data_IF_710318694554
#
_entry.id   IF_710318694554
#
_cell.length_a   1.000
_cell.length_b   1.000
_cell.length_c   1.000
_cell.angle_alpha   90.00
_cell.angle_beta   90.00
_cell.angle_gamma   90.00
#
_symmetry.space_group_name_H-M   'P 1'
#
loop_
_entity.id
_entity.type
_entity.pdbx_description
1 polymer ?
#
# COMPACT_ATOMS: atom_id res chain seq x y z
N UNK A 1 51.85 13.15 16.03
CA UNK A 1 50.93 14.52 16.31
C UNK A 1 50.63 14.62 14.56
N UNK A 2 49.44 15.87 14.29
CA UNK A 2 49.09 15.89 12.35
C UNK A 2 47.75 15.07 11.90
N UNK A 3 46.88 14.81 12.78
CA UNK A 3 45.76 15.59 11.87
C UNK A 3 45.17 15.52 10.36
N UNK A 4 44.50 14.71 9.69
CA UNK A 4 44.32 14.74 8.41
C UNK A 4 43.33 15.77 8.11
N UNK A 5 43.08 16.82 7.38
CA UNK A 5 42.33 17.57 6.81
C UNK A 5 42.06 17.22 5.56
N UNK A 6 41.13 16.73 4.91
CA UNK A 6 41.16 16.37 3.48
C UNK A 6 39.47 17.00 3.27
N UNK A 7 39.58 18.46 3.03
CA UNK A 7 38.46 18.81 2.45
C UNK A 7 38.70 19.16 1.03
N UNK A 8 37.50 18.39 0.06
CA UNK A 8 36.59 19.13 -1.19
C UNK A 8 37.02 19.32 -2.00
N UNK A 9 37.77 19.08 -3.23
CA UNK A 9 38.13 19.49 -4.50
C UNK A 9 37.59 17.88 -5.66
N UNK A 10 36.85 18.03 -6.62
CA UNK A 10 36.78 18.71 -7.45
C UNK A 10 35.09 18.23 -8.24
N UNK A 11 34.59 18.75 -8.93
CA UNK A 11 34.94 18.96 -10.79
C UNK A 11 33.72 17.77 -11.37
N UNK A 12 33.16 18.77 -11.73
CA UNK A 12 32.09 18.87 -13.01
C UNK A 12 32.54 17.63 -14.09
N UNK A 13 31.51 16.01 -14.07
CA UNK A 13 31.25 15.72 -15.83
C UNK A 13 32.47 15.51 -17.10
N UNK A 14 32.46 14.29 -17.89
CA UNK A 14 31.22 13.96 -17.96
C UNK A 14 31.71 12.70 -18.56
N UNK A 15 30.14 11.45 -18.63
CA UNK A 15 30.43 10.27 -19.94
C UNK A 15 29.44 9.77 -19.93
N UNK A 16 28.59 10.25 -21.24
CA UNK A 16 27.55 9.46 -21.71
C UNK A 16 27.94 8.34 -21.81
N UNK A 17 27.46 7.38 -21.18
CA UNK A 17 27.18 5.48 -21.27
C UNK A 17 26.06 5.50 -22.33
N UNK A 18 25.69 5.33 -23.34
CA UNK A 18 25.07 4.55 -24.08
C UNK A 18 24.16 3.71 -23.22
N UNK A 19 23.31 4.07 -22.40
CA UNK A 19 22.19 2.91 -22.02
C UNK A 19 21.36 2.35 -22.97
N UNK A 20 21.08 1.21 -23.85
CA UNK A 20 20.35 0.47 -24.25
C UNK A 20 19.88 -0.01 -23.30
N UNK A 21 17.82 0.49 -23.02
CA UNK A 21 17.38 -0.41 -22.42
C UNK A 21 16.12 -0.14 -21.86
N UNK A 22 14.80 0.18 -22.73
CA UNK A 22 13.71 0.11 -22.70
C UNK A 22 13.23 1.38 -21.57
N UNK A 23 12.63 2.17 -21.97
CA UNK A 23 11.71 3.07 -21.06
C UNK A 23 10.24 1.98 -20.93
N UNK A 24 10.01 1.72 -19.49
CA UNK A 24 9.24 2.00 -18.84
C UNK A 24 8.46 3.12 -18.07
N UNK A 25 7.77 3.64 -18.73
CA UNK A 25 6.89 4.78 -18.18
C UNK A 25 5.89 3.76 -17.35
N UNK A 26 5.94 3.81 -16.01
CA UNK A 26 5.17 3.58 -14.68
C UNK A 26 5.56 4.86 -14.53
N UNK A 27 3.41 4.79 -14.15
CA UNK A 27 3.09 6.58 -13.37
C UNK A 27 3.60 6.96 -12.70
N UNK A 28 4.25 7.64 -11.98
CA UNK A 28 4.21 8.94 -11.02
C UNK A 28 2.54 9.14 -10.27
N UNK A 29 2.39 7.62 -9.80
CA UNK A 29 0.78 8.17 -9.28
C UNK A 29 1.60 9.03 -7.93
N UNK A 30 1.82 10.57 -7.72
CA UNK A 30 2.65 11.13 -6.48
C UNK A 30 2.04 10.82 -4.99
N UNK A 31 2.80 10.39 -4.15
CA UNK A 31 2.71 10.37 -2.81
C UNK A 31 1.92 11.71 -2.34
N UNK A 32 0.35 11.87 -2.28
CA UNK A 32 0.12 13.00 -1.56
C UNK A 32 0.06 12.52 0.20
N UNK A 33 1.81 13.09 0.33
CA UNK A 33 1.81 12.91 2.17
C UNK A 33 1.15 13.73 2.44
N UNK A 34 0.01 13.19 3.18
CA UNK A 34 -1.50 14.44 3.44
C UNK A 34 -0.25 14.81 5.08
N UNK A 35 0.44 15.98 5.46
CA UNK A 35 0.90 16.53 6.28
C UNK A 35 -0.64 16.65 6.69
N UNK A 36 -0.56 16.77 8.49
CA UNK A 36 -1.61 16.72 9.08
C UNK A 36 -2.12 18.17 9.28
N UNK A 37 -4.09 18.62 8.67
CA UNK A 37 -4.25 19.23 9.38
C UNK A 37 -5.63 18.95 9.85
N UNK A 38 -6.07 19.11 10.90
CA UNK A 38 -7.44 18.66 11.58
C UNK A 38 -8.60 18.49 10.38
N UNK A 39 -8.99 17.79 9.30
CA UNK A 39 -10.30 17.48 8.81
C UNK A 39 -10.93 16.05 9.39
N UNK A 40 -12.45 16.47 9.21
CA UNK A 40 -13.20 15.27 9.00
C UNK A 40 -12.77 14.47 8.22
N UNK A 41 -12.24 13.44 8.46
CA UNK A 41 -11.56 12.23 7.20
C UNK A 41 -12.19 11.84 6.23
N UNK A 42 -12.33 12.70 5.15
CA UNK A 42 -12.72 12.96 3.96
C UNK A 42 -12.53 11.77 3.46
N UNK A 43 -12.82 10.88 2.75
CA UNK A 43 -12.14 9.49 1.96
C UNK A 43 -11.84 10.10 1.09
N UNK A 44 -10.69 9.62 1.19
CA UNK A 44 -9.63 9.57 -0.24
C UNK A 44 -10.43 8.94 -1.55
N UNK A 45 -9.88 9.38 -2.74
CA UNK A 45 -10.60 8.79 -4.19
C UNK A 45 -10.32 6.88 -3.94
N UNK A 46 -8.85 6.31 -3.47
CA UNK A 46 -8.97 5.39 -3.02
C UNK A 46 -9.72 4.42 -1.81
N UNK A 47 -10.04 4.69 -0.99
CA UNK A 47 -10.57 4.81 -0.52
C UNK A 47 -12.42 4.05 -0.70
N UNK A 48 -13.07 5.36 -1.82
CA UNK A 48 -13.93 5.16 -2.27
C UNK A 48 -14.04 3.82 -3.38
N UNK A 49 -13.37 3.97 -4.14
CA UNK A 49 -12.85 2.84 -5.19
C UNK A 49 -12.73 1.27 -4.33
N UNK A 50 -11.99 1.71 -3.12
CA UNK A 50 -12.17 0.56 -2.49
C UNK A 50 -13.38 -0.79 -1.64
N UNK A 51 -13.93 0.81 -1.32
CA UNK A 51 -15.58 0.37 -0.49
C UNK A 51 -16.52 0.06 -1.80
N UNK A 52 -16.34 0.79 -3.22
CA UNK A 52 -17.47 0.60 -4.37
C UNK A 52 -17.08 -0.68 -4.26
N UNK A 53 -15.70 -1.64 -4.85
CA UNK A 53 -15.49 -2.43 -5.18
C UNK A 53 -15.45 -3.35 -4.43
N UNK A 54 -15.28 -3.75 -2.89
CA UNK A 54 -15.86 -4.80 -2.01
C UNK A 54 -17.44 -4.90 -2.12
N UNK A 55 -18.38 -3.53 -2.27
CA UNK A 55 -20.02 -3.95 -2.54
C UNK A 55 -19.79 -4.57 -3.48
N UNK A 56 -19.31 -4.05 -4.52
CA UNK A 56 -19.80 -5.36 -5.83
C UNK A 56 -19.88 -6.32 -5.78
N UNK A 57 -18.90 -6.95 -4.71
CA UNK A 57 -18.53 -8.49 -4.78
C UNK A 57 -19.19 -8.42 -3.64
N UNK A 58 -20.09 -8.07 -3.02
CA UNK A 58 -21.67 -7.99 -1.94
C UNK A 58 -20.70 -8.14 -0.58
N UNK A 59 -19.57 -7.58 -0.25
CA UNK A 59 -19.37 -7.52 0.97
C UNK A 59 -19.67 -6.85 1.65
N UNK A 60 -20.65 -7.06 2.73
CA UNK A 60 -21.02 -5.87 3.67
C UNK A 60 -19.98 -5.05 4.77
N UNK A 61 -20.66 -3.93 5.41
CA UNK A 61 -19.41 -3.21 6.41
C UNK A 61 -20.50 -2.67 6.88
N UNK A 62 -20.00 -2.30 7.91
CA UNK A 62 -20.68 -1.80 9.07
C UNK A 62 -20.61 -0.10 9.30
N UNK A 63 -19.34 0.72 8.99
CA UNK A 63 -19.30 1.55 8.19
C UNK A 63 -17.83 1.64 7.58
N UNK A 64 -17.87 2.53 6.78
CA UNK A 64 -16.94 2.85 5.77
C UNK A 64 -15.18 2.79 6.13
N UNK A 65 -14.99 3.67 7.77
CA UNK A 65 -14.02 3.64 8.35
C UNK A 65 -13.59 2.47 8.85
N UNK A 66 -14.26 1.37 9.56
CA UNK A 66 -14.22 0.32 10.17
C UNK A 66 -13.73 -0.64 9.04
N UNK A 67 -14.32 -0.96 7.87
CA UNK A 67 -13.71 -1.62 6.52
C UNK A 67 -12.21 -0.83 6.41
N UNK A 68 -12.07 0.50 5.65
CA UNK A 68 -10.76 1.05 5.59
C UNK A 68 -9.80 0.47 6.76
N UNK A 69 -9.76 0.83 7.72
CA UNK A 69 -9.01 0.71 8.75
C UNK A 69 -8.93 -0.68 8.97
N UNK A 70 -9.68 -1.73 8.51
CA UNK A 70 -9.37 -3.55 8.89
C UNK A 70 -8.50 -3.25 7.63
N UNK A 71 -8.75 -2.95 6.16
CA UNK A 71 -7.78 -3.12 5.23
C UNK A 71 -6.36 -2.45 5.44
N UNK A 72 -6.14 -1.56 5.88
CA UNK A 72 -4.81 -1.27 6.71
C UNK A 72 -3.97 -1.90 7.59
N UNK A 73 -4.81 -2.58 8.24
CA UNK A 73 -4.44 -3.78 9.29
C UNK A 73 -3.83 -4.55 8.16
N UNK A 74 -4.95 -5.28 7.63
CA UNK A 74 -4.35 -6.49 6.56
C UNK A 74 -3.05 -6.35 6.42
N UNK A 75 -2.79 -5.07 5.34
CA UNK A 75 -1.18 -4.66 5.05
C UNK A 75 -0.86 -4.46 5.69
N UNK A 76 -0.60 -3.79 7.12
CA UNK A 76 0.39 -3.62 8.32
C UNK A 76 1.02 -4.98 8.81
N UNK A 77 -0.05 -5.96 9.26
CA UNK A 77 0.01 -7.33 9.55
C UNK A 77 0.80 -8.35 8.48
N UNK A 78 0.09 -7.94 6.79
CA UNK A 78 1.25 -8.22 6.19
C UNK A 78 2.27 -8.33 5.83
N UNK A 79 2.97 -6.78 6.01
CA UNK A 79 4.02 -6.04 5.95
C UNK A 79 5.12 -6.87 6.39
N UNK A 80 4.43 -7.02 8.34
CA UNK A 80 4.84 -7.57 9.43
C UNK A 80 5.45 -8.99 9.15
N UNK A 81 4.95 -9.72 8.31
CA UNK A 81 5.29 -11.20 8.22
C UNK A 81 4.72 -11.96 8.57
N UNK A 82 3.20 -11.66 8.90
CA UNK A 82 1.75 -12.47 9.22
C UNK A 82 1.34 -13.31 8.11
N UNK A 83 0.86 -14.28 8.52
CA UNK A 83 0.57 -15.25 7.88
C UNK A 83 -0.82 -15.40 6.97
N UNK A 84 -1.17 -14.60 5.81
CA UNK A 84 -2.43 -14.20 4.82
C UNK A 84 -3.54 -15.22 5.81
N UNK A 85 -3.39 -16.22 5.85
CA UNK A 85 -5.00 -17.37 6.25
C UNK A 85 -5.13 -17.05 7.64
N UNK A 86 -3.70 -16.90 8.33
CA UNK A 86 -4.25 -16.79 9.84
C UNK A 86 -5.25 -15.30 9.84
N UNK A 87 -4.73 -14.23 9.09
CA UNK A 87 -5.15 -13.14 9.58
C UNK A 87 -6.66 -13.00 8.55
N UNK A 88 -7.30 -13.91 7.75
CA UNK A 88 -8.29 -14.16 6.92
C UNK A 88 -9.15 -14.52 8.10
N UNK A 89 -8.98 -16.14 8.77
CA UNK A 89 -9.32 -16.43 9.57
C UNK A 89 -9.82 -15.42 10.77
N UNK A 90 -9.11 -14.67 11.07
CA UNK A 90 -8.92 -13.45 12.43
C UNK A 90 -10.31 -12.22 11.74
N UNK A 91 -10.18 -12.31 10.52
CA UNK A 91 -10.91 -11.45 9.91
C UNK A 91 -12.75 -12.22 9.90
N UNK A 92 -13.09 -13.66 9.81
CA UNK A 92 -13.99 -14.34 9.33
C UNK A 92 -14.60 -14.64 10.61
N UNK A 93 -13.83 -14.97 11.90
CA UNK A 93 -14.37 -15.00 12.92
C UNK A 93 -15.34 -13.57 13.68
N UNK A 94 -14.54 -12.73 13.45
CA UNK A 94 -14.71 -11.13 13.86
C UNK A 94 -15.41 -10.04 12.85
N UNK A 95 -16.22 -10.78 11.55
CA UNK A 95 -17.18 -10.57 10.99
C UNK A 95 -18.24 -11.29 10.29
N UNK A 96 -19.67 -11.54 10.00
CA UNK A 96 -20.61 -11.85 9.34
C UNK A 96 -20.03 -12.29 7.31
N UNK A 97 -18.75 -12.57 7.55
CA UNK A 97 -18.51 -12.59 5.89
C UNK A 97 -18.29 -14.25 5.83
N UNK A 98 -18.56 -14.75 4.32
CA UNK A 98 -18.11 -15.55 4.17
C UNK A 98 -16.58 -15.91 4.01
N UNK A 99 -16.09 -17.05 3.69
CA UNK A 99 -14.57 -17.40 3.55
C UNK A 99 -14.21 -17.13 2.26
N UNK A 100 -15.07 -16.92 1.15
CA UNK A 100 -14.67 -16.15 -0.28
C UNK A 100 -14.55 -14.60 -0.12
N UNK A 101 -15.60 -14.25 0.56
CA UNK A 101 -15.99 -12.37 0.61
C UNK A 101 -14.38 -12.44 1.59
N UNK A 102 -13.90 -12.81 2.48
CA UNK A 102 -12.75 -12.59 3.41
C UNK A 102 -11.93 -12.67 2.33
N UNK A 103 -11.42 -13.38 1.59
CA UNK A 103 -10.34 -13.44 0.67
C UNK A 103 -10.16 -12.23 -0.43
N UNK A 104 -11.65 -12.03 -0.84
CA UNK A 104 -11.51 -10.65 -1.92
C UNK A 104 -11.40 -9.72 -1.16
N UNK A 105 -11.82 -9.64 0.35
CA UNK A 105 -11.44 -8.43 1.42
C UNK A 105 -10.27 -8.59 1.32
N UNK A 106 -9.50 -9.42 1.75
CA UNK A 106 -7.65 -9.31 1.78
C UNK A 106 -7.35 -8.83 0.33
N UNK A 107 -7.63 -9.76 -0.69
CA UNK A 107 -7.00 -8.90 -1.81
C UNK A 107 -7.14 -7.84 -2.68
N UNK A 108 -8.54 -7.03 -2.57
CA UNK A 108 -8.77 -6.01 -2.36
C UNK A 108 -7.75 -4.81 -1.84
N UNK A 109 -8.12 -5.36 -0.33
CA UNK A 109 -7.00 -4.50 0.62
C UNK A 109 -5.45 -4.50 -0.01
N UNK A 110 -5.05 -5.77 -0.19
CA UNK A 110 -3.59 -5.63 -0.90
C UNK A 110 -3.40 -4.97 -1.89
N UNK A 111 -4.26 -4.97 -2.63
CA UNK A 111 -4.68 -4.16 -4.30
C UNK A 111 -4.25 -2.53 -4.12
N UNK A 112 -5.60 -1.90 -3.22
CA UNK A 112 -5.65 -0.49 -3.08
C UNK A 112 -4.60 0.00 -1.87
N UNK A 113 -3.95 -0.84 -0.93
CA UNK A 113 -3.61 -0.51 0.06
C UNK A 113 -2.21 -0.67 0.79
N UNK A 114 -1.54 -1.79 0.05
CA UNK A 114 -0.92 -2.20 -0.20
C UNK A 114 0.55 -2.37 -1.35
N UNK A 115 1.50 -1.13 -0.74
CA UNK A 115 2.90 -0.50 -2.02
C UNK A 115 3.92 -1.91 -1.71
N UNK A 116 3.63 -2.43 -2.14
CA UNK A 116 5.33 -3.83 -2.21
C UNK A 116 4.55 -5.43 -2.59
N UNK A 117 3.49 -5.98 -1.98
CA UNK A 117 2.62 -6.91 -1.71
C UNK A 117 1.67 -7.59 -3.08
N UNK A 118 1.10 -6.36 -4.03
CA UNK A 118 0.38 -6.85 -4.84
C UNK A 118 1.29 -8.04 -5.81
N UNK A 119 2.62 -8.03 -6.08
CA UNK A 119 3.46 -9.01 -6.99
C UNK A 119 3.17 -10.77 -6.20
N UNK A 120 3.28 -10.97 -4.72
CA UNK A 120 2.40 -11.87 -4.43
C UNK A 120 1.76 -12.90 -4.76
N UNK A 121 0.58 -12.44 -5.17
CA UNK A 121 -0.32 -12.86 -5.91
C UNK A 121 -0.78 -12.69 -7.51
N UNK A 122 0.06 -12.25 -8.21
CA UNK A 122 0.28 -12.46 -9.55
C UNK A 122 1.11 -13.32 -10.24
#
# INVERSE_FOLDING_TARGET
>A
MFTQHHLTTTGTAPRVRRWTGIALAAGAFGLAAVAGAGTAAALSSEDDMFLSEISAEGIAYDTPKAAIGTAHDVCARLDGGADPVDLGLEILENTDLTTEQVATFVVASVDHYCPGNGVLFG
#
